data_IF_016241580487
#
_entry.id   IF_016241580487
#
_cell.length_a   1.000
_cell.length_b   1.000
_cell.length_c   1.000
_cell.angle_alpha   90.00
_cell.angle_beta   90.00
_cell.angle_gamma   90.00
#
_symmetry.space_group_name_H-M   'P 1'
#
loop_
_entity.id
_entity.type
_entity.pdbx_description
1 polymer ?
#
# COMPACT_ATOMS: atom_id res chain seq x y z
N UNK A 1 -5.14 18.47 -6.40
CA UNK A 1 -5.10 18.43 -7.65
C UNK A 1 -5.69 19.53 -8.61
N UNK A 2 -7.21 19.39 -8.61
CA UNK A 2 -7.42 20.17 -9.56
C UNK A 2 -7.29 22.13 -9.34
N UNK A 3 -7.11 22.20 -8.24
CA UNK A 3 -6.33 23.86 -7.92
C UNK A 3 -4.94 24.01 -8.26
N UNK A 4 -4.04 23.19 -9.28
CA UNK A 4 -2.97 23.51 -9.76
C UNK A 4 -1.73 23.54 -8.64
N UNK A 5 -2.06 23.57 -7.78
CA UNK A 5 -1.27 23.73 -6.26
C UNK A 5 -0.22 22.42 -5.70
N UNK A 6 -0.77 21.68 -6.60
CA UNK A 6 -0.02 20.09 -6.50
C UNK A 6 0.36 19.42 -7.46
N UNK A 7 1.37 19.49 -8.57
CA UNK A 7 1.21 19.18 -9.98
C UNK A 7 0.78 17.86 -9.67
N UNK A 8 1.27 16.80 -8.99
CA UNK A 8 0.74 15.38 -9.76
C UNK A 8 1.01 14.68 -8.13
N UNK A 9 0.56 13.47 -7.88
CA UNK A 9 0.65 12.66 -6.67
C UNK A 9 0.90 10.85 -6.68
N UNK A 10 1.67 10.05 -6.42
CA UNK A 10 2.03 8.83 -6.08
C UNK A 10 1.34 8.46 -5.46
N UNK A 11 0.61 7.07 -5.58
CA UNK A 11 0.17 6.89 -4.09
C UNK A 11 -0.29 5.15 -3.85
N UNK A 12 0.30 4.82 -3.14
CA UNK A 12 0.07 3.57 -2.86
C UNK A 12 -1.20 2.26 -2.09
N UNK A 13 -1.53 3.71 -1.24
CA UNK A 13 -2.56 3.72 -0.41
C UNK A 13 -3.57 4.54 -0.06
N UNK A 14 -5.09 3.87 0.49
CA UNK A 14 -6.30 4.60 0.82
C UNK A 14 -6.43 4.88 2.18
N UNK A 15 -7.08 5.63 2.16
CA UNK A 15 -7.94 5.43 3.58
C UNK A 15 -8.94 4.17 3.53
N UNK A 16 -10.21 3.77 2.60
CA UNK A 16 -10.50 2.72 2.61
C UNK A 16 -9.86 1.53 1.15
N UNK A 17 -9.85 0.44 1.98
CA UNK A 17 -9.19 -0.10 0.63
C UNK A 17 -9.86 -1.54 0.49
N UNK A 18 -10.78 -2.15 -0.78
CA UNK A 18 -10.32 -1.18 -2.02
C UNK A 18 -11.10 0.06 -1.87
N UNK A 19 -10.42 1.37 -2.35
CA UNK A 19 -11.07 2.85 -2.07
C UNK A 19 -12.60 2.57 -3.23
N UNK A 20 -14.17 3.04 -2.32
CA UNK A 20 -15.01 3.13 -2.68
C UNK A 20 -15.26 4.68 -3.83
N UNK A 21 -14.22 5.56 -3.70
CA UNK A 21 -13.63 7.27 -4.69
C UNK A 21 -12.72 6.62 -5.48
N UNK A 22 -13.14 6.33 -6.94
CA UNK A 22 -11.93 6.29 -7.63
C UNK A 22 -11.55 7.72 -8.30
N UNK A 23 -11.95 9.11 -7.70
CA UNK A 23 -11.35 9.87 -8.01
C UNK A 23 -10.41 10.19 -8.05
N UNK A 24 -9.54 10.02 -6.93
CA UNK A 24 -8.01 9.87 -7.40
C UNK A 24 -7.40 9.43 -7.98
N UNK A 25 -7.80 7.49 -8.20
CA UNK A 25 -7.18 6.76 -8.97
C UNK A 25 -7.11 7.29 -10.60
N UNK A 26 -8.77 7.64 -10.81
CA UNK A 26 -8.81 7.90 -12.12
C UNK A 26 -8.05 9.48 -12.38
N UNK A 27 -7.56 10.23 -11.73
CA UNK A 27 -7.24 11.53 -11.99
C UNK A 27 -6.03 11.53 -13.14
N UNK A 28 -5.26 12.38 -14.17
CA UNK A 28 -4.47 12.11 -14.81
C UNK A 28 -3.42 12.09 -14.32
N UNK A 29 -2.99 13.17 -13.06
CA UNK A 29 -2.01 13.37 -12.42
C UNK A 29 -1.84 12.40 -11.44
N UNK A 30 -2.26 11.22 -11.34
CA UNK A 30 -2.17 10.63 -10.34
C UNK A 30 -1.76 8.88 -10.51
N UNK A 31 -0.80 8.97 -9.90
CA UNK A 31 -0.45 7.09 -10.27
C UNK A 31 -0.78 6.93 -8.95
N UNK A 32 -1.59 5.38 -8.76
CA UNK A 32 -1.82 4.48 -8.12
C UNK A 32 -1.25 2.86 -8.49
N UNK A 33 -0.89 2.59 -7.22
CA UNK A 33 -0.24 1.43 -6.84
C UNK A 33 -1.55 0.45 -6.36
N UNK A 34 -1.85 -0.36 -6.00
CA UNK A 34 -2.83 -1.14 -4.98
C UNK A 34 -1.96 -2.01 -3.98
N UNK A 35 -1.70 -1.05 -3.01
CA UNK A 35 -1.04 -1.40 -1.63
C UNK A 35 0.04 -2.27 -1.47
N UNK A 36 0.78 -2.19 -2.66
CA UNK A 36 2.08 -3.44 -3.04
C UNK A 36 3.38 -3.09 -2.77
N UNK A 37 3.45 -1.96 -1.51
CA UNK A 37 5.01 -1.41 -1.01
C UNK A 37 5.58 -2.34 -0.62
N UNK A 38 4.71 -3.15 -0.04
CA UNK A 38 5.44 -4.21 1.43
C UNK A 38 5.29 -5.66 0.41
N UNK A 39 4.76 -6.08 -0.83
CA UNK A 39 4.60 -7.45 -1.98
C UNK A 39 5.60 -7.88 -2.57
N UNK A 40 6.76 -7.03 -2.81
CA UNK A 40 8.17 -7.49 -3.13
C UNK A 40 8.42 -8.73 -2.24
N UNK A 41 8.99 -9.69 -2.82
CA UNK A 41 9.40 -11.26 -2.77
C UNK A 41 10.13 -11.12 -1.09
N UNK A 42 11.24 -10.18 -1.11
CA UNK A 42 11.97 -9.95 0.09
C UNK A 42 11.50 -9.54 1.39
N UNK A 43 10.38 -8.74 1.15
CA UNK A 43 9.12 -8.21 2.33
C UNK A 43 8.42 -9.01 2.56
N UNK A 44 7.61 -9.89 1.45
CA UNK A 44 6.94 -10.92 2.03
C UNK A 44 7.78 -12.22 2.57
N UNK A 45 8.17 -12.46 2.55
CA UNK A 45 9.92 -13.26 3.16
C UNK A 45 9.97 -13.26 4.18
N UNK A 46 10.59 -11.76 4.77
CA UNK A 46 11.11 -10.88 5.87
C UNK A 46 9.18 -10.72 6.97
N UNK A 47 8.40 -10.36 6.58
CA UNK A 47 6.69 -10.70 7.26
C UNK A 47 6.59 -12.29 7.17
N UNK A 48 7.40 -13.13 6.52
CA UNK A 48 6.85 -14.36 6.58
C UNK A 48 7.86 -15.36 7.91
N UNK A 49 8.65 -14.56 8.07
CA UNK A 49 10.01 -15.38 8.63
C UNK A 49 9.22 -14.62 10.71
N UNK A 50 9.40 -13.14 10.41
CA UNK A 50 9.26 -12.41 11.82
C UNK A 50 7.42 -12.96 12.46
N UNK A 51 6.04 -13.45 11.39
CA UNK A 51 5.36 -13.92 12.46
C UNK A 51 5.42 -15.30 12.62
N UNK A 52 6.34 -16.44 12.03
CA UNK A 52 6.89 -17.57 12.80
C UNK A 52 7.37 -17.71 14.06
N UNK A 53 8.45 -17.01 13.60
CA UNK A 53 9.20 -16.61 15.10
C UNK A 53 8.28 -15.79 16.16
N UNK A 54 6.90 -15.21 16.30
CA UNK A 54 6.30 -14.86 17.16
C UNK A 54 5.24 -15.67 17.53
N UNK A 55 5.39 -17.31 16.47
CA UNK A 55 4.39 -17.79 17.00
C UNK A 55 4.84 -19.30 17.61
N UNK A 56 6.31 -19.05 17.57
CA UNK A 56 7.81 -20.32 17.94
C UNK A 56 6.95 -20.08 19.70
N UNK A 57 7.48 -18.46 19.49
CA UNK A 57 7.42 -17.95 21.40
C UNK A 57 6.02 -17.67 22.24
N UNK A 58 5.08 -17.89 21.23
CA UNK A 58 3.63 -17.92 21.70
C UNK A 58 3.07 -19.40 21.80
N UNK A 59 3.37 -20.49 21.42
CA UNK A 59 3.04 -21.66 21.28
C UNK A 59 3.80 -22.50 21.67
N UNK A 60 5.20 -22.22 22.19
CA UNK A 60 6.07 -23.13 23.36
C UNK A 60 5.77 -23.04 24.62
#
# INVERSE_FOLDING_TARGET
LESGKVRAAGLDVFEKEPPDDFSLVDNPNVIATPHIGAAAKEGQKRSAMEVIEILKERLA
#
